data_IF_409364990101
#
_entry.id   IF_409364990101
#
_cell.length_a   1.000
_cell.length_b   1.000
_cell.length_c   1.000
_cell.angle_alpha   90.00
_cell.angle_beta   90.00
_cell.angle_gamma   90.00
#
_symmetry.space_group_name_H-M   'P 1'
#
loop_
_entity.id
_entity.type
_entity.pdbx_description
1 polymer ?
#
# COMPACT_ATOMS: atom_id res chain seq x y z
N UNK A 1 10.61 -11.48 -11.88
CA UNK A 1 11.68 -12.71 -11.63
C UNK A 1 12.89 -11.93 -11.49
N UNK A 2 13.99 -11.97 -10.74
CA UNK A 2 15.19 -11.55 -10.57
C UNK A 2 16.21 -12.74 -11.07
N UNK A 3 16.84 -12.19 -12.24
CA UNK A 3 17.71 -13.53 -12.85
C UNK A 3 19.58 -13.30 -11.73
N UNK A 4 20.18 -14.13 -12.01
CA UNK A 4 21.39 -14.76 -11.39
C UNK A 4 22.01 -13.07 -9.93
N UNK A 5 22.12 -12.07 -11.21
CA UNK A 5 23.44 -10.94 -10.90
C UNK A 5 22.41 -10.11 -9.41
N UNK A 6 20.78 -10.17 -10.41
CA UNK A 6 19.69 -9.60 -9.33
C UNK A 6 19.63 -9.86 -7.98
N UNK A 7 19.90 -11.30 -8.21
CA UNK A 7 19.46 -12.12 -6.80
C UNK A 7 20.69 -11.64 -6.01
N UNK A 8 22.06 -11.99 -6.70
CA UNK A 8 22.92 -11.88 -5.84
C UNK A 8 23.70 -10.26 -4.97
N UNK A 9 22.53 -9.19 -5.73
CA UNK A 9 22.60 -7.71 -5.72
C UNK A 9 21.62 -7.74 -4.38
N UNK A 10 20.40 -8.83 -4.29
CA UNK A 10 19.36 -8.59 -3.38
C UNK A 10 20.18 -9.41 -2.02
N UNK A 11 20.95 -9.99 -2.09
CA UNK A 11 21.10 -11.02 -1.39
C UNK A 11 23.13 -10.45 -0.45
N UNK A 12 23.70 -9.60 -1.11
CA UNK A 12 24.03 -8.45 -0.69
C UNK A 12 23.69 -7.55 0.04
N UNK A 13 22.70 -6.79 -0.47
CA UNK A 13 21.98 -5.58 0.07
C UNK A 13 21.32 -6.00 1.40
N UNK A 14 20.68 -7.44 1.54
CA UNK A 14 19.91 -8.08 2.77
C UNK A 14 21.31 -8.21 3.66
N UNK A 15 22.37 -8.78 3.46
CA UNK A 15 23.26 -9.15 4.27
C UNK A 15 23.85 -8.17 5.11
N UNK A 16 24.12 -6.88 4.39
CA UNK A 16 24.19 -5.26 4.53
C UNK A 16 23.05 -4.92 5.68
N UNK A 17 22.28 -5.03 5.15
CA UNK A 17 20.99 -4.61 6.32
C UNK A 17 20.95 -5.52 7.46
N UNK A 18 21.07 -7.21 7.27
CA UNK A 18 21.60 -7.95 8.84
C UNK A 18 22.66 -7.12 9.76
N UNK A 19 23.77 -6.93 8.65
CA UNK A 19 25.15 -6.44 9.77
C UNK A 19 24.54 -5.10 10.12
N UNK A 20 23.89 -4.15 9.77
CA UNK A 20 23.54 -2.64 10.26
C UNK A 20 22.49 -2.68 11.14
N UNK A 21 21.57 -3.51 10.81
CA UNK A 21 20.21 -3.08 12.21
C UNK A 21 20.56 -4.64 13.00
N UNK A 22 20.27 -5.73 12.57
CA UNK A 22 19.95 -6.43 13.63
C UNK A 22 21.47 -7.37 14.70
N UNK A 23 22.42 -7.12 13.96
CA UNK A 23 23.64 -7.80 15.06
C UNK A 23 24.31 -6.22 15.58
N UNK A 24 24.40 -4.93 15.38
CA UNK A 24 24.59 -3.64 15.60
C UNK A 24 23.66 -3.64 16.64
N UNK A 25 22.04 -3.44 16.29
CA UNK A 25 21.37 -3.37 17.69
C UNK A 25 21.20 -3.89 18.40
N UNK A 26 20.97 -5.64 18.44
CA UNK A 26 20.80 -6.57 18.81
C UNK A 26 19.26 -7.06 18.45
N UNK A 27 19.11 -6.61 17.67
CA UNK A 27 17.38 -7.08 17.35
C UNK A 27 17.25 -8.59 16.77
N UNK A 28 16.23 -9.18 17.77
CA UNK A 28 15.59 -10.20 18.12
C UNK A 28 15.05 -10.50 16.60
N UNK A 29 15.70 -11.31 15.23
CA UNK A 29 15.17 -11.65 14.46
C UNK A 29 14.62 -12.84 14.41
N UNK A 30 13.05 -13.06 13.40
CA UNK A 30 12.08 -14.18 13.62
C UNK A 30 11.76 -14.43 12.43
N UNK A 31 10.63 -15.16 11.57
CA UNK A 31 10.18 -15.41 10.71
C UNK A 31 8.82 -16.26 10.62
N UNK A 32 7.76 -15.36 10.43
CA UNK A 32 6.21 -15.76 10.62
C UNK A 32 5.49 -16.06 9.35
N UNK A 33 4.86 -16.95 9.42
CA UNK A 33 4.06 -17.52 7.98
C UNK A 33 3.39 -15.88 7.13
N UNK A 34 3.26 -15.71 5.79
CA UNK A 34 2.66 -15.40 5.11
C UNK A 34 1.25 -15.14 5.10
N UNK A 35 0.87 -16.17 5.31
CA UNK A 35 -0.67 -16.55 5.01
C UNK A 35 -1.36 -16.35 6.81
N UNK A 36 -2.13 -15.71 6.85
CA UNK A 36 -2.60 -14.68 7.74
C UNK A 36 -4.35 -14.90 7.65
N UNK A 37 -5.18 -15.44 9.20
CA UNK A 37 -6.40 -15.76 9.79
C UNK A 37 -6.80 -14.45 9.35
N UNK A 38 -8.11 -13.97 8.53
CA UNK A 38 -9.10 -12.64 8.62
C UNK A 38 -8.91 -11.95 10.16
N UNK A 39 -9.28 -12.57 11.28
CA UNK A 39 -9.33 -12.41 12.50
C UNK A 39 -8.02 -11.52 12.94
N UNK A 40 -6.87 -12.20 12.53
CA UNK A 40 -6.18 -10.92 13.36
C UNK A 40 -5.75 -9.46 12.32
N UNK A 41 -6.08 -9.63 10.84
CA UNK A 41 -6.16 -8.61 9.94
C UNK A 41 -7.07 -7.35 10.09
N UNK A 42 -8.46 -8.08 11.03
CA UNK A 42 -9.63 -7.50 11.28
C UNK A 42 -9.65 -6.75 12.52
N UNK A 43 -8.14 -7.41 13.13
CA UNK A 43 -8.40 -6.85 14.98
C UNK A 43 -6.87 -5.63 14.76
N UNK A 44 -6.15 -6.25 13.67
CA UNK A 44 -5.43 -4.44 13.18
C UNK A 44 -5.75 -3.65 12.62
N UNK A 45 -6.86 -3.69 12.08
CA UNK A 45 -7.75 -2.43 11.52
C UNK A 45 -7.78 -2.91 9.51
N UNK A 46 -6.62 -3.96 9.57
CA UNK A 46 -6.42 -3.91 7.84
C UNK A 46 -7.63 -4.43 6.75
N UNK A 47 -8.54 -4.75 7.34
CA UNK A 47 -9.59 -5.45 6.77
C UNK A 47 -10.60 -3.99 6.37
N UNK A 48 -10.14 -2.75 7.51
CA UNK A 48 -11.52 -1.94 7.17
C UNK A 48 -10.40 -0.85 6.55
N UNK A 49 -9.71 -0.49 6.49
CA UNK A 49 -8.39 0.37 6.03
C UNK A 49 -7.54 0.28 5.53
N UNK A 50 -7.50 -1.09 4.94
CA UNK A 50 -5.90 -0.80 4.05
C UNK A 50 -6.09 -1.35 2.55
N UNK A 51 -7.19 -0.31 2.49
CA UNK A 51 -8.24 0.00 1.15
C UNK A 51 -7.23 1.50 0.17
N UNK A 52 -7.07 2.04 -1.19
CA UNK A 52 -7.00 2.60 -1.76
C UNK A 52 -8.53 2.82 -2.47
N UNK A 53 -8.90 4.14 -2.71
CA UNK A 53 -9.57 4.69 -3.86
C UNK A 53 -9.59 4.36 -5.17
N UNK A 54 -10.60 3.12 -5.45
CA UNK A 54 -10.35 3.21 -7.10
C UNK A 54 -11.74 3.56 -7.80
N UNK A 55 -11.67 3.63 -9.48
CA UNK A 55 -12.33 4.09 -10.41
C UNK A 55 -12.52 3.28 -11.57
N UNK A 56 -13.39 3.10 -11.81
CA UNK A 56 -13.65 2.33 -12.85
C UNK A 56 -14.26 2.87 -14.00
N UNK A 57 -13.85 2.54 -15.56
CA UNK A 57 -14.39 3.32 -17.21
C UNK A 57 -15.33 2.43 -17.18
N UNK A 58 -16.00 2.94 -18.69
CA UNK A 58 -16.79 2.20 -18.98
C UNK A 58 -16.68 1.02 -19.59
N UNK A 59 -15.30 0.78 -20.17
CA UNK A 59 -14.56 -0.43 -20.16
C UNK A 59 -14.13 -1.28 -19.36
N UNK A 60 -14.32 -1.00 -18.38
CA UNK A 60 -14.57 -1.90 -16.84
C UNK A 60 -12.79 -2.18 -16.82
N UNK A 61 -12.14 -1.09 -16.96
CA UNK A 61 -10.71 -0.76 -16.59
C UNK A 61 -10.44 -0.31 -15.16
N UNK A 62 -9.13 -0.19 -14.11
CA UNK A 62 -9.72 -0.18 -13.00
C UNK A 62 -8.41 1.22 -12.95
N UNK A 63 -8.87 2.68 -12.32
CA UNK A 63 -7.48 2.92 -11.94
C UNK A 63 -7.42 3.59 -10.34
N UNK A 64 -6.37 3.70 -9.51
CA UNK A 64 -6.39 4.45 -8.37
C UNK A 64 -6.30 5.85 -8.82
N UNK A 65 -7.71 6.05 -7.90
CA UNK A 65 -7.82 7.56 -8.08
C UNK A 65 -7.40 8.82 -7.57
N UNK A 66 -6.63 8.51 -6.68
CA UNK A 66 -5.77 9.89 -5.97
C UNK A 66 -4.66 9.81 -7.09
N UNK A 67 -4.63 8.40 -7.85
CA UNK A 67 -2.97 9.09 -9.21
C UNK A 67 -3.65 9.42 -9.94
N UNK A 68 -4.90 9.39 -10.51
CA UNK A 68 -5.45 10.05 -11.65
C UNK A 68 -5.85 11.47 -11.40
N UNK A 69 -6.19 11.74 -10.37
CA UNK A 69 -6.11 13.61 -9.50
C UNK A 69 -4.55 13.81 -9.27
N UNK A 70 -3.52 12.97 -9.10
CA UNK A 70 -2.29 13.89 -9.04
C UNK A 70 -1.43 13.98 -10.62
N UNK A 71 -1.86 12.89 -11.55
CA UNK A 71 -1.48 13.22 -12.82
C UNK A 71 -2.42 14.10 -13.78
N UNK A 72 -3.31 14.46 -13.14
CA UNK A 72 -4.39 15.01 -13.96
C UNK A 72 -3.98 16.69 -13.49
N UNK A 73 -3.46 17.26 -12.32
CA UNK A 73 -2.61 17.97 -11.88
C UNK A 73 -1.40 18.31 -12.44
N UNK A 74 -0.38 17.57 -12.18
CA UNK A 74 0.35 17.94 -12.71
C UNK A 74 0.81 18.17 -14.08
N UNK A 75 -0.11 17.26 -15.35
CA UNK A 75 -0.38 17.34 -16.69
C UNK A 75 -0.89 19.28 -16.82
N UNK A 76 -1.92 19.97 -15.63
CA UNK A 76 -2.88 20.69 -15.87
C UNK A 76 -1.47 21.95 -15.58
N UNK A 77 -0.36 21.74 -14.50
CA UNK A 77 0.25 22.60 -13.83
C UNK A 77 1.45 22.92 -15.31
N UNK A 78 1.80 21.58 -16.19
CA UNK A 78 2.93 21.77 -16.80
C UNK A 78 2.25 22.61 -18.28
N UNK A 79 1.15 22.24 -18.36
CA UNK A 79 0.42 22.90 -19.68
C UNK A 79 0.65 24.21 -19.96
N UNK A 80 -0.01 24.62 -18.46
CA UNK A 80 -0.88 26.21 -18.48
C UNK A 80 0.68 26.81 -17.67
N UNK A 81 1.28 27.46 -18.55
CA UNK A 81 2.16 28.50 -18.42
C UNK A 81 2.02 29.71 -17.34
N UNK A 82 0.58 30.15 -18.08
CA UNK A 82 0.22 31.68 -17.38
C UNK A 82 -0.36 31.18 -16.24
N UNK A 83 -0.69 30.24 -15.56
CA UNK A 83 -1.40 30.18 -14.18
C UNK A 83 -0.94 30.80 -13.25
N UNK A 84 -1.99 31.53 -12.58
CA UNK A 84 -1.78 32.15 -11.50
C UNK A 84 -0.67 31.67 -10.09
N UNK A 85 -0.13 32.37 -9.38
CA UNK A 85 0.52 31.54 -8.40
C UNK A 85 -0.82 31.06 -7.44
N UNK A 86 -1.60 31.65 -7.17
CA UNK A 86 -2.42 31.02 -6.12
C UNK A 86 -3.37 30.27 -6.89
N UNK A 87 -3.69 30.02 -8.15
CA UNK A 87 -3.91 28.67 -8.40
C UNK A 87 -2.95 27.57 -8.81
N UNK A 88 -1.95 27.80 -8.48
CA UNK A 88 -0.50 26.72 -8.79
C UNK A 88 -0.65 26.22 -7.28
N UNK A 89 -0.70 27.17 -5.94
CA UNK A 89 -0.43 26.78 -4.91
C UNK A 89 -1.91 25.76 -4.25
N UNK A 90 -2.79 26.56 -4.54
CA UNK A 90 -4.07 25.68 -4.64
C UNK A 90 -4.31 24.02 -4.99
N UNK A 91 -3.82 23.89 -5.92
CA UNK A 91 -3.54 22.69 -7.25
C UNK A 91 -2.70 21.70 -6.35
N UNK A 92 -1.32 22.42 -5.86
CA UNK A 92 -0.75 21.76 -5.31
C UNK A 92 -0.76 20.75 -4.31
N UNK A 93 -1.72 21.83 -3.05
CA UNK A 93 -2.19 21.49 -2.14
C UNK A 93 -3.00 20.28 -2.28
N UNK A 94 -4.27 20.28 -3.58
CA UNK A 94 -5.31 19.64 -3.49
C UNK A 94 -4.27 17.73 -4.07
N UNK A 95 -2.99 18.28 -4.86
CA UNK A 95 -2.60 17.11 -4.97
C UNK A 95 -2.15 16.68 -3.84
N UNK A 96 -0.94 17.35 -2.81
CA UNK A 96 -0.83 16.60 -1.47
C UNK A 96 -1.69 16.07 -0.53
N UNK A 97 -2.77 16.47 -0.94
CA UNK A 97 -4.01 15.73 0.48
C UNK A 97 -4.74 14.67 -0.93
N UNK A 98 -5.03 14.05 -2.08
CA UNK A 98 -5.07 13.42 -3.26
C UNK A 98 -5.41 12.10 -2.06
N UNK A 99 -4.43 11.77 -1.15
CA UNK A 99 -4.68 10.18 -0.78
C UNK A 99 -5.35 10.41 0.52
N UNK A 100 -5.86 11.36 0.91
CA UNK A 100 -6.18 11.51 2.13
C UNK A 100 -7.99 12.12 2.02
N UNK A 101 -8.52 12.42 0.62
CA UNK A 101 -9.75 12.50 0.36
C UNK A 101 -11.13 11.59 0.75
N UNK A 102 -11.95 11.94 1.09
CA UNK A 102 -13.01 10.67 0.55
C UNK A 102 -13.85 10.34 -0.48
N UNK A 103 -14.30 9.33 -0.50
CA UNK A 103 -15.07 9.32 -2.17
C UNK A 103 -15.10 10.38 -2.71
N UNK A 104 -16.04 10.98 -2.32
CA UNK A 104 -17.17 12.33 -2.93
C UNK A 104 -15.95 13.09 -2.93
N UNK A 105 -15.42 13.70 -2.06
CA UNK A 105 -14.15 14.75 -2.44
C UNK A 105 -13.46 14.38 -3.48
N UNK A 106 -12.71 13.17 -3.71
CA UNK A 106 -12.04 12.92 -4.40
C UNK A 106 -12.53 13.15 -6.02
N UNK A 107 -13.63 12.25 -6.50
CA UNK A 107 -14.96 12.14 -7.29
C UNK A 107 -15.33 13.69 -7.61
N UNK A 108 -15.43 14.96 -6.63
CA UNK A 108 -15.69 16.13 -6.61
C UNK A 108 -14.79 16.86 -7.40
N UNK A 109 -13.70 16.35 -7.14
CA UNK A 109 -12.29 16.72 -7.74
C UNK A 109 -11.78 16.72 -9.01
N UNK A 110 -12.04 15.05 -9.34
CA UNK A 110 -12.21 14.48 -10.33
C UNK A 110 -12.87 15.06 -11.53
N UNK A 111 -13.80 15.54 -11.43
CA UNK A 111 -14.86 16.01 -12.24
C UNK A 111 -14.32 17.58 -12.34
N UNK A 112 -14.43 18.10 -11.08
CA UNK A 112 -14.47 19.83 -11.25
C UNK A 112 -12.90 20.04 -12.45
N UNK A 113 -11.37 18.78 -12.18
CA UNK A 113 -10.46 18.82 -13.06
C UNK A 113 -10.69 18.48 -14.65
N UNK A 114 -11.86 17.91 -14.75
CA UNK A 114 -12.34 17.56 -16.21
C UNK A 114 -11.55 15.85 -16.53
N UNK A 115 -11.08 14.78 -15.59
CA UNK A 115 -10.43 14.00 -15.19
C UNK A 115 -11.38 12.70 -15.94
N UNK A 116 -10.79 12.67 -17.27
CA UNK A 116 -11.32 11.32 -17.86
C UNK A 116 -10.43 9.99 -17.86
N UNK A 117 -11.06 9.00 -18.23
CA UNK A 117 -10.50 7.56 -18.61
C UNK A 117 -9.18 7.72 -19.45
N UNK A 118 -8.11 7.65 -19.13
CA UNK A 118 -6.87 7.27 -19.93
C UNK A 118 -7.06 6.61 -21.27
N UNK A 119 -7.88 5.43 -21.01
CA UNK A 119 -7.90 4.14 -22.47
C UNK A 119 -9.18 4.67 -23.00
N UNK A 120 -10.43 4.97 -22.40
CA UNK A 120 -11.66 5.32 -23.45
C UNK A 120 -11.53 7.03 -23.55
N UNK A 121 -10.99 7.90 -22.82
CA UNK A 121 -11.44 9.21 -23.54
C UNK A 121 -12.89 10.05 -22.39
N UNK A 122 -13.43 9.24 -21.92
CA UNK A 122 -14.75 9.25 -21.07
C UNK A 122 -14.64 9.72 -19.77
N UNK A 123 -15.54 10.29 -19.41
CA UNK A 123 -15.63 11.01 -17.79
C UNK A 123 -15.68 9.19 -16.96
N UNK A 124 -15.82 9.50 -15.65
CA UNK A 124 -16.20 8.20 -14.62
C UNK A 124 -17.34 8.49 -14.41
N UNK A 125 -18.73 7.15 -15.00
CA UNK A 125 -19.94 7.42 -14.47
C UNK A 125 -20.14 7.67 -12.97
N UNK A 126 -18.97 6.86 -12.15
CA UNK A 126 -19.24 5.96 -10.74
C UNK A 126 -18.18 7.15 -9.81
N UNK A 127 -18.92 7.39 -8.80
CA UNK A 127 -17.30 8.34 -7.82
C UNK A 127 -16.55 6.96 -7.49
N UNK A 128 -15.34 7.22 -6.78
CA UNK A 128 -14.48 6.50 -6.26
C UNK A 128 -14.78 5.76 -5.36
N UNK A 129 -14.39 4.18 -5.47
CA UNK A 129 -14.88 3.60 -4.74
C UNK A 129 -13.76 2.57 -3.76
N UNK A 130 -13.75 2.30 -2.04
CA UNK A 130 -12.38 1.42 -1.63
C UNK A 130 -12.44 0.44 -1.83
N UNK A 131 -11.30 0.08 -2.01
CA UNK A 131 -10.67 -1.39 -2.57
C UNK A 131 -9.84 -1.83 -1.84
N UNK A 132 -10.02 -3.18 -1.11
CA UNK A 132 -9.15 -3.51 -0.42
C UNK A 132 -7.56 -3.93 -1.07
N UNK A 133 -6.28 -3.48 -0.69
CA UNK A 133 -5.34 -4.04 -1.55
C UNK A 133 -4.55 -5.40 -0.63
N UNK A 134 -5.40 -6.09 -0.07
CA UNK A 134 -4.90 -7.62 0.64
C UNK A 134 -5.81 -8.58 -0.57
N UNK A 135 -4.59 -9.68 -0.82
CA UNK A 135 -5.30 -10.68 -1.36
C UNK A 135 -5.74 -11.49 -0.64
N UNK A 136 -7.00 -12.07 -0.88
CA UNK A 136 -7.89 -12.74 0.07
C UNK A 136 -7.77 -14.27 -0.48
N UNK A 137 -7.95 -14.97 0.63
CA UNK A 137 -7.67 -16.76 -0.13
C UNK A 137 -8.86 -17.56 1.40
N UNK A 138 -8.76 -18.75 0.88
CA UNK A 138 -9.45 -19.81 1.81
C UNK A 138 -8.06 -20.50 2.50
N UNK A 139 -8.53 -20.92 3.52
CA UNK A 139 -8.00 -21.45 4.58
C UNK A 139 -8.57 -23.02 4.58
N UNK A 140 -7.40 -23.92 4.30
CA UNK A 140 -8.09 -25.61 4.82
C UNK A 140 -8.94 -26.30 3.74
N UNK A 141 -9.78 -27.40 3.53
CA UNK A 141 -10.37 -28.15 2.68
C UNK A 141 -11.24 -27.62 2.71
N UNK A 142 -12.08 -27.30 3.91
CA UNK A 142 -13.63 -26.81 3.83
C UNK A 142 -13.65 -25.38 3.38
N UNK A 143 -12.65 -24.20 2.90
CA UNK A 143 -12.59 -23.25 2.51
C UNK A 143 -12.84 -22.46 3.63
N UNK A 144 -13.81 -22.83 4.60
CA UNK A 144 -14.69 -21.88 6.15
C UNK A 144 -13.61 -21.08 6.28
N UNK A 145 -12.53 -21.03 6.55
CA UNK A 145 -11.66 -19.86 6.98
C UNK A 145 -11.03 -19.51 6.21
N UNK A 146 -12.04 -18.14 6.57
CA UNK A 146 -10.81 -16.79 5.44
C UNK A 146 -9.86 -16.51 6.07
N UNK A 147 -8.77 -15.94 4.70
CA UNK A 147 -7.35 -15.33 5.21
C UNK A 147 -7.16 -14.80 4.53
N UNK A 148 -6.14 -13.89 4.38
CA UNK A 148 -5.28 -13.11 3.73
C UNK A 148 -3.54 -13.66 3.42
N UNK A 149 -2.68 -13.05 1.99
CA UNK A 149 -1.12 -12.92 2.30
C UNK A 149 -1.14 -11.71 2.91
N UNK A 150 -0.06 -11.46 4.15
CA UNK A 150 -0.19 -9.96 5.14
C UNK A 150 0.70 -9.30 3.64
N UNK A 151 -0.35 -8.09 4.19
CA UNK A 151 0.10 -6.81 3.67
C UNK A 151 1.46 -6.04 4.43
N UNK A 152 1.88 -6.66 5.15
CA UNK A 152 2.93 -6.60 6.17
C UNK A 152 3.52 -7.29 6.99
N UNK A 153 4.81 -6.95 7.85
CA UNK A 153 5.24 -7.98 8.67
C UNK A 153 5.37 -7.96 10.12
N UNK A 154 4.98 -6.30 10.32
CA UNK A 154 4.74 -6.32 11.88
C UNK A 154 3.86 -7.10 12.35
N UNK A 155 2.85 -7.73 12.18
CA UNK A 155 1.65 -8.27 12.70
C UNK A 155 2.54 -10.26 13.71
N UNK A 156 3.22 -10.43 12.94
CA UNK A 156 3.98 -11.56 13.34
C UNK A 156 4.53 -11.16 14.24
N UNK A 157 5.25 -9.95 14.61
CA UNK A 157 5.77 -9.69 15.58
C UNK A 157 4.97 -9.70 16.81
N UNK A 158 3.97 -8.44 16.75
CA UNK A 158 2.90 -8.47 17.60
C UNK A 158 2.41 -9.91 18.63
N UNK A 159 1.77 -10.69 17.27
CA UNK A 159 1.60 -11.94 17.93
C UNK A 159 2.34 -12.96 18.77
N UNK A 160 3.72 -12.64 18.69
CA UNK A 160 5.00 -13.53 19.44
C UNK A 160 5.80 -12.37 20.23
N UNK A 161 4.59 -11.41 20.69
CA UNK A 161 5.31 -9.99 21.74
C UNK A 161 5.67 -11.03 22.84
N UNK A 162 5.24 -11.82 23.53
CA UNK A 162 4.97 -12.37 24.80
C UNK A 162 6.56 -12.78 24.82
N UNK A 163 7.08 -13.83 23.70
CA UNK A 163 8.16 -14.87 23.78
C UNK A 163 9.52 -13.92 23.96
N UNK A 164 9.10 -12.99 22.66
CA UNK A 164 10.28 -12.07 22.29
C UNK A 164 10.91 -11.42 23.60
N UNK A 165 9.67 -10.75 24.46
CA UNK A 165 9.55 -10.35 25.44
C UNK A 165 10.57 -11.34 26.78
N UNK A 166 10.22 -12.46 26.87
CA UNK A 166 10.58 -13.01 27.48
C UNK A 166 12.16 -13.70 27.57
N UNK A 167 12.15 -13.91 25.82
CA UNK A 167 13.54 -13.85 25.66
C UNK A 167 14.96 -12.41 26.25
N UNK A 168 14.41 -11.58 26.46
CA UNK A 168 14.86 -10.17 26.56
C UNK A 168 15.07 -10.18 27.51
N UNK A 169 14.71 -11.64 28.46
CA UNK A 169 14.31 -11.34 29.88
C UNK A 169 13.33 -10.45 30.83
N UNK A 170 12.14 -9.87 30.13
CA UNK A 170 11.48 -9.59 30.58
C UNK A 170 11.63 -7.71 30.31
N UNK A 171 12.94 -7.69 29.64
CA UNK A 171 12.84 -5.81 30.43
C UNK A 171 13.02 -5.27 28.60
N UNK A 172 12.81 -4.06 28.83
CA UNK A 172 12.11 -2.65 27.90
C UNK A 172 13.44 -1.86 27.91
N UNK A 173 13.41 -1.08 26.94
CA UNK A 173 13.22 -1.24 25.19
C UNK A 173 13.94 -2.64 24.82
N UNK A 174 13.73 -3.14 23.59
CA UNK A 174 13.78 -4.27 22.64
C UNK A 174 13.39 -4.19 21.37
N UNK A 175 14.03 -4.35 20.72
CA UNK A 175 13.58 -4.66 19.22
C UNK A 175 13.84 -6.09 18.12
N UNK A 176 12.57 -6.22 17.57
CA UNK A 176 12.48 -7.50 16.87
C UNK A 176 12.12 -7.13 15.86
N UNK A 177 12.60 -7.92 14.48
CA UNK A 177 12.78 -7.98 13.06
C UNK A 177 12.52 -9.06 12.31
N UNK A 178 11.89 -8.89 11.31
CA UNK A 178 11.55 -10.12 10.25
C UNK A 178 11.79 -9.51 8.95
N UNK A 179 12.47 -10.22 8.10
CA UNK A 179 12.56 -9.97 6.50
C UNK A 179 11.88 -11.08 5.89
N UNK A 180 11.15 -10.62 4.73
CA UNK A 180 10.62 -11.84 3.97
C UNK A 180 9.15 -10.61 3.07
N UNK A 181 8.42 -12.10 2.61
CA UNK A 181 7.67 -11.04 1.44
C UNK A 181 6.31 -10.81 2.28
N UNK A 182 6.14 -9.45 1.17
CA UNK A 182 4.37 -8.47 1.74
C UNK A 182 3.91 -8.55 0.37
N UNK A 183 2.65 -8.63 1.02
CA UNK A 183 1.92 -8.76 -0.25
C UNK A 183 1.06 -7.36 -0.52
N UNK A 184 0.88 -6.73 -1.43
CA UNK A 184 -0.38 -5.83 -1.83
C UNK A 184 -0.89 -6.03 -3.43
N UNK A 185 -2.27 -6.21 -3.10
CA UNK A 185 -2.61 -5.80 -4.58
C UNK A 185 -3.22 -5.10 -5.42
N UNK A 186 -1.93 -4.29 -5.82
CA UNK A 186 -2.23 -2.92 -6.16
C UNK A 186 -3.13 -2.80 -7.93
N UNK A 187 -3.65 -1.97 -7.32
CA UNK A 187 -5.18 -1.51 -8.52
C UNK A 187 -4.37 -1.22 -10.02
N UNK A 188 -3.42 -0.79 -9.98
CA UNK A 188 -2.77 -0.17 -11.25
C UNK A 188 -1.67 -0.52 -11.07
N UNK A 189 0.16 -1.24 -11.06
CA UNK A 189 0.65 -0.98 -10.66
C UNK A 189 2.07 -0.22 -12.06
N UNK A 190 2.36 0.68 -12.36
CA UNK A 190 3.00 1.49 -13.30
C UNK A 190 4.61 1.68 -13.67
N UNK A 191 5.15 1.51 -11.86
CA UNK A 191 6.33 1.99 -11.85
C UNK A 191 7.21 0.72 -11.51
N UNK A 192 7.22 -0.20 -12.67
CA UNK A 192 8.23 -1.19 -12.45
C UNK A 192 9.64 -1.22 -12.56
#
# INVERSE_FOLDING_TARGET
DFGPPGTAFKDNLLAFWRRHFVYEEGMLQLECTTLTPEPVLKTSGHVDKFTDLMVKDSAGECFRADKLLEDAIDDLVKKDSEMTPDRREELRQIRAMADAFTPEELGGHLRALGVVSPSTGEAFAEDPFPFNLMFATSIGPAGDLRGFLRPETAQGMFMNFRRLLDYNGGRVPFAATQIGSAYRNEIAPRNG
#
